data_IF_131303283425
#
_entry.id   IF_131303283425
#
_cell.length_a   1.000
_cell.length_b   1.000
_cell.length_c   1.000
_cell.angle_alpha   90.00
_cell.angle_beta   90.00
_cell.angle_gamma   90.00
#
_symmetry.space_group_name_H-M   'P 1'
#
loop_
_entity.id
_entity.type
_entity.pdbx_description
1 polymer ?
#
# COMPACT_ATOMS: atom_id res chain seq x y z
N UNK A 1 3.49 14.52 -27.87
CA UNK A 1 2.63 15.23 -26.73
C UNK A 1 1.81 14.69 -25.73
N UNK A 2 3.14 14.50 -24.72
CA UNK A 2 2.16 13.87 -23.00
C UNK A 2 1.29 14.74 -23.03
N UNK A 3 0.00 13.69 -22.56
CA UNK A 3 -0.82 14.76 -21.72
C UNK A 3 -0.58 14.98 -20.49
N UNK A 4 -0.30 15.86 -19.72
CA UNK A 4 0.10 15.40 -17.97
C UNK A 4 -0.61 15.18 -17.60
N UNK A 5 -0.83 14.02 -16.78
CA UNK A 5 -1.36 13.46 -15.60
C UNK A 5 -2.54 14.02 -15.13
N UNK A 6 -3.66 13.93 -15.53
CA UNK A 6 -5.17 13.98 -14.04
C UNK A 6 -5.00 15.75 -13.99
N UNK A 7 -6.29 15.94 -13.77
CA UNK A 7 -6.44 17.24 -13.13
C UNK A 7 -5.67 17.38 -11.38
N UNK A 8 -5.81 18.38 -11.01
CA UNK A 8 -6.13 18.19 -9.28
C UNK A 8 -7.43 17.68 -8.79
N UNK A 9 -7.20 17.18 -7.18
CA UNK A 9 -8.12 17.14 -6.35
C UNK A 9 -8.79 18.76 -6.64
N UNK A 10 -10.23 18.72 -6.47
CA UNK A 10 -11.27 19.83 -5.72
C UNK A 10 -10.62 20.05 -4.47
N UNK A 11 -10.38 21.34 -3.95
CA UNK A 11 -10.31 22.30 -3.07
C UNK A 11 -11.03 21.84 -2.20
N UNK A 12 -11.65 21.40 -0.99
CA UNK A 12 -12.60 21.01 -0.15
C UNK A 12 -12.46 20.63 1.14
N UNK A 13 -13.45 21.17 2.42
CA UNK A 13 -13.74 20.29 3.59
C UNK A 13 -14.16 19.24 3.87
N UNK A 14 -13.41 18.87 4.91
CA UNK A 14 -13.70 17.39 5.00
C UNK A 14 -14.06 17.26 6.52
N UNK A 15 -14.77 16.58 7.23
CA UNK A 15 -15.09 16.56 8.45
C UNK A 15 -13.82 15.61 9.16
N UNK A 16 -13.04 15.33 8.62
CA UNK A 16 -12.05 14.24 9.23
C UNK A 16 -11.00 13.71 8.01
N UNK A 17 -9.66 13.33 9.26
CA UNK A 17 -8.33 12.93 7.69
C UNK A 17 -8.71 12.11 7.04
N UNK A 18 -9.17 10.27 7.82
CA UNK A 18 -9.93 9.34 6.52
C UNK A 18 -10.92 9.88 5.42
N UNK A 19 -11.46 10.57 5.74
CA UNK A 19 -12.36 10.82 5.03
C UNK A 19 -12.09 11.54 3.72
N UNK A 20 -11.30 12.84 4.28
CA UNK A 20 -10.09 13.34 3.17
C UNK A 20 -9.34 13.13 2.30
N UNK A 21 -8.53 11.91 2.90
CA UNK A 21 -7.50 11.34 2.06
C UNK A 21 -8.62 9.83 1.27
N UNK A 22 -9.59 9.57 1.97
CA UNK A 22 -10.62 8.60 0.98
C UNK A 22 -11.12 9.31 -0.36
N UNK A 23 -11.58 10.74 -0.32
CA UNK A 23 -11.99 11.60 -1.02
C UNK A 23 -10.63 11.90 -2.44
N UNK A 24 -9.56 12.30 -1.66
CA UNK A 24 -8.54 12.87 -2.79
C UNK A 24 -7.82 11.49 -3.37
N UNK A 25 -7.97 10.21 -2.92
CA UNK A 25 -8.13 8.96 -3.25
C UNK A 25 -8.85 8.50 -4.19
N UNK A 26 -9.51 8.32 -4.48
CA UNK A 26 -10.89 8.13 -5.31
C UNK A 26 -10.91 9.24 -6.11
N UNK A 27 -10.75 10.41 -6.40
CA UNK A 27 -10.58 11.58 -7.51
C UNK A 27 -9.03 10.69 -8.44
N UNK A 28 -8.17 10.30 -7.49
CA UNK A 28 -6.37 10.39 -7.84
C UNK A 28 -6.64 8.86 -8.96
N UNK A 29 -7.91 7.69 -8.60
CA UNK A 29 -7.74 6.55 -8.46
C UNK A 29 -8.35 7.18 -10.09
N UNK A 30 -9.37 7.42 -10.63
CA UNK A 30 -10.02 7.91 -11.60
C UNK A 30 -9.31 8.91 -12.53
N UNK A 31 -8.04 9.35 -11.87
CA UNK A 31 -7.57 10.48 -13.18
C UNK A 31 -5.97 9.69 -13.31
N UNK A 32 -5.75 8.88 -12.67
CA UNK A 32 -4.44 7.68 -13.30
C UNK A 32 -3.35 7.77 -12.28
N UNK A 33 -3.44 8.29 -11.25
CA UNK A 33 -2.46 8.99 -10.13
C UNK A 33 -2.58 8.14 -8.83
N UNK A 34 -1.96 8.53 -7.71
CA UNK A 34 -2.45 7.87 -6.25
C UNK A 34 -1.49 8.88 -5.30
N UNK A 35 -1.95 9.21 -4.14
CA UNK A 35 -1.54 9.58 -3.41
C UNK A 35 -0.88 9.40 -2.25
N UNK A 36 0.37 9.49 -1.86
CA UNK A 36 1.21 8.99 -0.66
C UNK A 36 1.55 10.06 0.62
N UNK A 37 1.01 9.68 1.95
CA UNK A 37 1.53 11.06 3.01
C UNK A 37 3.21 10.63 2.74
N UNK A 38 3.12 11.74 2.47
CA UNK A 38 4.85 12.58 2.96
C UNK A 38 5.46 13.02 4.05
N UNK A 39 4.72 13.55 5.01
CA UNK A 39 4.72 14.03 5.78
C UNK A 39 3.38 14.58 6.97
N UNK A 40 3.27 14.15 8.39
CA UNK A 40 2.30 14.43 8.82
C UNK A 40 3.07 14.88 9.98
N UNK A 41 2.04 16.05 10.70
CA UNK A 41 2.14 16.53 12.11
C UNK A 41 1.19 17.27 12.68
N UNK A 42 0.97 18.08 13.84
CA UNK A 42 -0.21 18.17 14.88
C UNK A 42 -0.64 19.78 13.85
N UNK A 43 -0.40 20.32 13.02
CA UNK A 43 -0.99 21.16 12.07
C UNK A 43 -1.01 20.66 10.81
N UNK A 44 -0.57 20.02 10.32
CA UNK A 44 -1.05 19.73 8.56
C UNK A 44 -0.24 18.36 8.45
N UNK A 45 -1.18 17.56 6.98
CA UNK A 45 -0.64 16.19 6.87
C UNK A 45 -0.35 16.69 5.10
N UNK A 46 0.55 16.55 4.64
CA UNK A 46 1.33 16.62 3.35
C UNK A 46 1.04 15.26 2.44
N UNK A 47 0.10 15.35 1.37
CA UNK A 47 -0.30 14.69 0.25
C UNK A 47 0.89 14.92 -0.74
N UNK A 48 1.45 13.76 -1.15
CA UNK A 48 2.41 13.85 -3.00
C UNK A 48 1.68 12.35 -3.68
N UNK A 49 2.27 13.00 -4.84
CA UNK A 49 2.06 11.90 -6.14
C UNK A 49 2.84 10.53 -5.24
N UNK A 50 2.46 9.66 -5.54
CA UNK A 50 3.04 8.20 -4.80
C UNK A 50 4.41 8.35 -5.83
N UNK A 51 4.58 9.09 -7.20
CA UNK A 51 5.83 9.44 -7.83
C UNK A 51 7.14 10.80 -7.87
N UNK A 52 6.35 10.83 -6.46
CA UNK A 52 7.15 12.26 -6.45
C UNK A 52 8.75 12.00 -5.66
N UNK A 53 9.21 12.73 -5.80
CA UNK A 53 10.88 13.06 -5.75
C UNK A 53 11.91 12.11 -6.19
N UNK A 54 13.03 11.36 -5.50
CA UNK A 54 13.78 10.59 -6.69
C UNK A 54 14.03 9.01 -5.69
N UNK A 55 14.39 8.17 -6.28
CA UNK A 55 15.13 7.04 -5.67
C UNK A 55 16.23 7.17 -5.11
N UNK A 56 16.31 7.14 -3.49
CA UNK A 56 17.72 7.47 -2.40
C UNK A 56 17.81 5.72 -2.02
N UNK A 57 19.37 5.48 -2.83
CA UNK A 57 19.61 4.05 -2.29
C UNK A 57 20.23 4.10 -0.99
N UNK A 58 19.13 4.27 -0.18
CA UNK A 58 19.45 3.71 1.46
C UNK A 58 19.86 2.14 1.32
N UNK A 59 21.18 2.32 2.51
CA UNK A 59 21.41 0.99 2.69
C UNK A 59 21.86 0.11 1.23
N UNK A 60 22.66 0.05 0.86
CA UNK A 60 23.64 -0.37 -0.44
C UNK A 60 24.97 0.09 0.65
N UNK A 61 25.12 -1.22 0.93
CA UNK A 61 26.94 -1.15 0.95
C UNK A 61 27.38 -0.58 -0.49
N UNK A 62 28.56 0.52 -0.40
CA UNK A 62 29.37 0.82 -1.20
C UNK A 62 30.38 0.01 -1.93
N UNK A 63 30.54 -1.18 -0.77
CA UNK A 63 31.61 -1.97 -0.78
C UNK A 63 30.68 -3.38 -1.81
N UNK A 64 29.77 -3.50 -2.00
CA UNK A 64 29.26 -5.36 -2.31
C UNK A 64 29.09 -4.60 -3.86
N UNK A 65 29.45 -5.90 -4.44
CA UNK A 65 29.61 -5.67 -6.01
C UNK A 65 28.18 -5.70 -6.73
N UNK A 66 28.28 -5.30 -7.07
CA UNK A 66 26.33 -4.63 -8.06
C UNK A 66 25.91 -6.23 -8.26
N UNK A 67 26.80 -7.64 -8.45
CA UNK A 67 26.31 -8.61 -9.02
C UNK A 67 25.60 -8.93 -7.88
N UNK A 68 25.93 -8.54 -6.53
CA UNK A 68 25.07 -9.02 -5.02
C UNK A 68 23.74 -8.05 -4.68
N UNK A 69 23.66 -6.95 -5.89
CA UNK A 69 22.65 -5.87 -5.45
C UNK A 69 21.16 -6.01 -6.53
N UNK A 70 20.39 -6.12 -5.85
CA UNK A 70 19.33 -6.51 -7.07
C UNK A 70 18.87 -5.43 -7.26
N UNK A 71 18.98 -5.39 -8.72
CA UNK A 71 18.77 -4.83 -10.23
C UNK A 71 17.18 -4.41 -9.75
N UNK A 72 16.66 -3.19 -8.98
CA UNK A 72 14.97 -2.61 -8.66
C UNK A 72 15.27 -1.41 -9.67
N UNK A 73 13.68 -1.36 -10.70
CA UNK A 73 13.52 0.37 -11.00
C UNK A 73 13.02 0.89 -10.14
N UNK A 74 12.92 2.26 -9.68
CA UNK A 74 12.08 3.08 -8.54
C UNK A 74 10.84 3.29 -9.62
N UNK A 75 9.25 3.65 -9.10
CA UNK A 75 8.51 4.36 -9.88
C UNK A 75 8.45 5.76 -9.49
N UNK A 76 9.43 6.50 -8.93
CA UNK A 76 9.70 7.24 -8.42
C UNK A 76 10.13 8.62 -9.70
N UNK A 77 9.59 9.40 -10.43
CA UNK A 77 10.15 10.34 -11.50
C UNK A 77 10.00 12.07 -11.15
N UNK A 78 9.92 12.15 -9.91
CA UNK A 78 10.49 13.16 -9.51
C UNK A 78 8.38 14.38 -9.52
N UNK A 79 7.80 13.78 -9.69
CA UNK A 79 6.46 14.15 -9.69
C UNK A 79 6.08 15.74 -8.49
N UNK A 80 5.74 16.98 -8.86
CA UNK A 80 5.66 17.77 -8.17
C UNK A 80 3.87 18.01 -7.41
N UNK A 81 3.24 17.04 -8.12
CA UNK A 81 1.98 17.34 -7.70
C UNK A 81 1.79 16.98 -6.03
N UNK A 82 1.05 18.02 -5.31
CA UNK A 82 1.13 18.09 -3.84
C UNK A 82 -0.08 18.71 -3.41
N UNK A 83 -0.65 17.99 -2.09
CA UNK A 83 -1.67 19.01 -1.65
C UNK A 83 -1.40 19.07 -0.06
N UNK A 84 -2.26 19.65 0.60
CA UNK A 84 -2.07 19.91 2.13
C UNK A 84 -3.01 19.57 2.54
N UNK A 85 -3.60 18.64 3.54
CA UNK A 85 -4.84 18.98 4.70
C UNK A 85 -4.21 19.90 5.90
N UNK A 86 -5.13 21.31 6.33
CA UNK A 86 -4.90 21.62 7.47
C UNK A 86 -6.20 21.69 8.39
N UNK A 87 -5.73 21.81 9.44
CA UNK A 87 -7.10 21.84 10.74
C UNK A 87 -7.66 23.45 10.47
N UNK A 88 -9.06 23.11 9.91
CA UNK A 88 -9.81 24.52 10.16
C UNK A 88 -10.98 23.89 11.05
N UNK A 89 -10.74 25.23 12.18
CA UNK A 89 -11.89 24.83 13.05
C UNK A 89 -12.08 23.33 13.67
N UNK A 90 -13.15 22.49 13.58
CA UNK A 90 -13.12 21.02 14.16
C UNK A 90 -13.46 19.85 12.32
N UNK A 91 -12.85 20.90 11.33
CA UNK A 91 -12.75 20.43 10.16
C UNK A 91 -11.27 20.46 9.37
N UNK A 92 -11.28 19.93 7.98
CA UNK A 92 -10.10 19.27 7.23
C UNK A 92 -10.02 20.64 5.86
N UNK A 93 -9.61 21.43 6.17
CA UNK A 93 -9.44 21.98 4.87
C UNK A 93 -8.45 21.12 3.94
N UNK A 94 -8.74 21.14 2.52
CA UNK A 94 -7.37 20.60 1.78
C UNK A 94 -7.41 21.96 0.98
N UNK A 95 -5.84 21.68 0.33
CA UNK A 95 -5.52 22.91 -0.55
C UNK A 95 -4.40 22.53 -1.49
N UNK A 96 -4.75 22.70 -2.87
CA UNK A 96 -3.53 22.50 -3.79
C UNK A 96 -2.45 23.18 -3.76
N UNK A 97 -1.02 23.05 -3.14
CA UNK A 97 -0.04 23.77 -3.28
C UNK A 97 0.70 23.43 -4.86
N UNK A 98 0.54 22.31 -5.85
CA UNK A 98 1.29 22.56 -7.13
C UNK A 98 0.30 21.29 -7.91
N UNK A 99 -0.17 21.54 -8.75
CA UNK A 99 -0.78 20.72 -9.71
C UNK A 99 0.42 20.56 -11.02
N UNK A 100 1.08 20.29 -10.93
CA UNK A 100 1.95 20.04 -12.14
C UNK A 100 2.39 18.31 -12.25
N UNK A 101 2.53 17.97 -13.17
CA UNK A 101 2.80 16.46 -13.35
C UNK A 101 3.85 16.31 -14.54
N UNK A 102 4.86 15.41 -14.38
CA UNK A 102 5.80 15.07 -15.23
C UNK A 102 5.82 13.71 -16.01
N UNK A 103 4.55 12.87 -15.69
CA UNK A 103 4.41 11.23 -16.02
C UNK A 103 3.47 11.48 -16.54
N UNK A 104 2.51 10.45 -17.42
CA UNK A 104 1.19 10.00 -17.81
C UNK A 104 0.40 9.60 -16.63
N UNK A 105 -1.07 9.37 -16.76
CA UNK A 105 -1.78 8.34 -16.18
C UNK A 105 -1.13 6.75 -16.12
N UNK A 106 -2.11 6.71 -15.31
CA UNK A 106 -1.00 4.71 -14.80
C UNK A 106 -3.18 4.00 -14.63
N UNK A 107 -2.83 3.23 -15.08
CA UNK A 107 -4.24 2.15 -14.26
C UNK A 107 -4.15 2.15 -12.88
N UNK A 108 -5.29 1.94 -12.54
CA UNK A 108 -5.27 1.86 -10.26
C UNK A 108 -4.33 0.34 -10.32
N UNK A 109 -4.12 -0.44 -11.17
CA UNK A 109 -3.66 -1.75 -10.48
C UNK A 109 -1.94 -1.21 -10.46
N UNK A 110 -1.50 -0.60 -11.16
CA UNK A 110 -0.06 0.30 -10.78
C UNK A 110 0.13 0.86 -9.32
N UNK A 111 -1.46 0.57 -8.63
CA UNK A 111 -0.93 1.55 -7.55
C UNK A 111 -1.49 0.57 -5.86
N UNK A 112 -0.59 0.16 -5.15
CA UNK A 112 -0.97 -0.35 -4.03
C UNK A 112 -2.06 -0.32 -3.10
N UNK A 113 -2.43 1.49 -2.75
CA UNK A 113 -3.05 2.22 -1.83
C UNK A 113 -4.79 2.10 -2.93
N UNK A 114 -4.64 2.24 -4.16
CA UNK A 114 -5.98 1.56 -4.98
C UNK A 114 -6.26 0.22 -4.79
N UNK A 115 -5.31 -0.52 -4.96
CA UNK A 115 -5.65 -1.96 -4.58
C UNK A 115 -5.96 -2.42 -3.79
N UNK A 116 -5.37 -2.47 -2.73
CA UNK A 116 -5.83 -2.31 -1.17
C UNK A 116 -7.10 -1.65 -0.85
N UNK A 117 -7.78 -0.45 -1.12
CA UNK A 117 -8.99 0.13 -0.78
C UNK A 117 -9.73 -1.15 -1.41
N UNK A 118 -9.74 -1.91 -2.48
CA UNK A 118 -10.63 -2.62 -3.41
C UNK A 118 -10.93 -3.79 -2.10
N UNK A 119 -9.78 -4.34 -1.75
CA UNK A 119 -10.26 -5.90 -0.76
C UNK A 119 -10.92 -5.58 0.35
N UNK A 120 -12.19 -6.13 0.31
CA UNK A 120 -12.71 -6.75 1.84
C UNK A 120 -12.10 -7.27 2.67
N UNK A 121 -12.43 -7.31 3.92
CA UNK A 121 -12.14 -8.08 4.91
C UNK A 121 -12.41 -9.91 4.34
N UNK A 122 -13.45 -9.92 4.17
CA UNK A 122 -13.95 -11.22 3.82
C UNK A 122 -12.60 -12.03 2.59
N UNK A 123 -12.31 -10.97 1.69
CA UNK A 123 -11.45 -11.34 0.68
C UNK A 123 -9.93 -11.86 1.40
N UNK A 124 -9.44 -10.73 2.76
CA UNK A 124 -8.13 -11.14 2.99
C UNK A 124 -8.59 -12.52 3.79
N UNK A 125 -9.73 -12.79 4.62
CA UNK A 125 -9.57 -14.36 5.25
C UNK A 125 -9.22 -15.26 4.26
N UNK A 126 -10.34 -15.11 3.12
CA UNK A 126 -9.99 -16.11 2.23
C UNK A 126 -8.72 -16.75 1.94
N UNK A 127 -7.99 -15.28 1.21
CA UNK A 127 -6.29 -15.11 0.80
C UNK A 127 -5.69 -15.74 2.25
N UNK A 128 -5.65 -15.74 2.98
CA UNK A 128 -4.88 -15.82 4.29
C UNK A 128 -5.37 -17.79 4.54
N UNK A 129 -6.79 -18.33 4.44
CA UNK A 129 -7.20 -19.91 4.51
C UNK A 129 -7.12 -20.39 2.95
N UNK A 130 -6.65 -19.72 1.82
CA UNK A 130 -5.97 -20.80 1.18
C UNK A 130 -4.53 -20.54 1.18
N UNK A 131 -3.70 -19.87 1.58
CA UNK A 131 -2.47 -19.54 1.62
C UNK A 131 -2.15 -20.73 3.32
N UNK A 132 -2.72 -20.74 3.58
CA UNK A 132 -2.38 -21.55 5.26
C UNK A 132 -2.97 -23.74 4.85
N UNK A 133 -3.46 -23.59 3.85
CA UNK A 133 -3.70 -25.27 3.55
C UNK A 133 -2.47 -25.18 2.15
N UNK A 134 -1.44 -24.07 1.67
CA UNK A 134 -0.17 -24.57 1.13
C UNK A 134 -0.73 -24.27 -0.64
N UNK A 135 -1.64 -23.69 -1.06
CA UNK A 135 -2.08 -23.29 -1.96
C UNK A 135 -0.88 -22.02 -2.63
N UNK A 136 -0.80 -22.45 -3.99
CA UNK A 136 0.43 -21.54 -4.35
C UNK A 136 -0.15 -19.71 -4.68
N UNK A 137 0.88 -18.77 -4.16
CA UNK A 137 0.00 -17.68 -4.52
C UNK A 137 -0.46 -17.01 -5.66
N UNK A 138 0.11 -17.77 -6.85
CA UNK A 138 -0.54 -18.11 -8.43
C UNK A 138 -2.14 -18.16 -8.51
N UNK A 139 -1.93 -19.60 -8.21
CA UNK A 139 -3.21 -20.41 -8.35
C UNK A 139 -4.82 -19.34 -7.37
N UNK A 140 -4.18 -18.91 -5.79
CA UNK A 140 -5.09 -18.02 -5.41
C UNK A 140 -5.47 -16.95 -6.17
N UNK A 141 -4.39 -15.94 -6.65
CA UNK A 141 -4.80 -15.30 -7.57
C UNK A 141 -5.01 -15.35 -8.94
N UNK A 142 -5.31 -16.48 -9.57
CA UNK A 142 -5.73 -17.31 -10.86
C UNK A 142 -7.46 -17.71 -10.32
N UNK A 143 -7.61 -18.28 -9.25
CA UNK A 143 -9.32 -18.38 -8.66
C UNK A 143 -9.66 -17.02 -8.13
N UNK A 144 -9.52 -16.28 -7.47
CA UNK A 144 -9.92 -14.82 -6.92
C UNK A 144 -9.92 -14.15 -8.27
N UNK A 145 -9.48 -13.68 -9.59
CA UNK A 145 -9.56 -13.42 -10.11
C UNK A 145 -10.81 -13.84 -11.49
N UNK A 146 -11.07 -14.95 -11.37
CA UNK A 146 -12.24 -14.93 -11.20
C UNK A 146 -13.42 -14.92 -11.35
N UNK A 147 -13.37 -15.21 -9.63
CA UNK A 147 -14.70 -15.04 -8.73
C UNK A 147 -14.82 -13.55 -8.67
N UNK A 148 -13.69 -12.92 -8.18
CA UNK A 148 -13.94 -11.47 -8.72
C UNK A 148 -13.50 -10.46 -9.25
N UNK A 149 -13.65 -10.40 -10.64
CA UNK A 149 -12.92 -9.42 -12.01
C UNK A 149 -12.94 -7.93 -11.23
N UNK A 150 -13.02 -7.16 -10.63
CA UNK A 150 -13.95 -5.79 -10.04
C UNK A 150 -12.79 -5.76 -9.35
N UNK A 151 -11.89 -6.78 -8.47
CA UNK A 151 -10.78 -6.40 -7.47
C UNK A 151 -9.63 -6.67 -8.14
N UNK A 152 -8.63 -5.46 -8.12
CA UNK A 152 -7.59 -5.00 -8.28
C UNK A 152 -6.48 -5.67 -7.23
N UNK A 153 -5.83 -7.11 -7.86
CA UNK A 153 -4.80 -7.69 -6.61
C UNK A 153 -3.69 -8.23 -7.70
N UNK A 154 -2.66 -8.14 -6.80
CA UNK A 154 -1.43 -8.89 -7.57
C UNK A 154 -0.77 -10.10 -6.66
N UNK A 155 -0.09 -11.15 -6.97
CA UNK A 155 0.57 -11.89 -6.04
C UNK A 155 1.61 -11.32 -5.43
N UNK A 156 2.13 -10.03 -5.49
CA UNK A 156 2.48 -9.40 -4.19
C UNK A 156 2.00 -9.02 -3.03
N UNK A 157 0.36 -8.34 -3.43
CA UNK A 157 -0.55 -8.41 -2.43
C UNK A 157 -0.73 -10.04 -1.58
N UNK A 158 -1.08 -10.48 -2.23
CA UNK A 158 -1.31 -11.79 -1.53
C UNK A 158 -0.06 -11.98 -0.36
N UNK A 159 1.52 -12.07 -0.81
CA UNK A 159 2.64 -12.02 -0.14
C UNK A 159 2.42 -11.40 1.21
N UNK A 160 2.21 -10.16 0.74
CA UNK A 160 2.02 -9.08 2.12
C UNK A 160 0.87 -9.56 2.72
N UNK A 161 -0.45 -9.50 2.42
CA UNK A 161 -1.21 -9.78 3.47
C UNK A 161 -0.84 -11.30 4.05
N UNK A 162 -0.61 -12.61 3.39
CA UNK A 162 -0.30 -13.65 4.36
C UNK A 162 0.80 -13.51 5.04
N UNK A 163 1.98 -12.49 4.75
CA UNK A 163 3.27 -12.02 5.68
C UNK A 163 2.73 -11.37 7.44
N UNK A 164 1.70 -10.76 6.58
CA UNK A 164 1.00 -9.70 7.77
C UNK A 164 0.53 -10.40 8.39
N UNK A 165 -0.89 -11.31 8.72
CA UNK A 165 -1.09 -12.33 9.26
C UNK A 165 -0.13 -13.14 10.24
N UNK A 166 0.82 -13.63 9.08
CA UNK A 166 2.45 -14.41 9.64
C UNK A 166 2.71 -13.66 10.91
N UNK A 167 3.06 -12.44 10.88
CA UNK A 167 3.59 -11.54 12.04
C UNK A 167 2.36 -11.04 13.31
N UNK A 168 1.42 -11.33 12.41
CA UNK A 168 0.60 -11.35 13.95
C UNK A 168 0.64 -12.14 14.95
N UNK A 169 0.53 -13.73 14.19
CA UNK A 169 0.50 -15.34 14.83
C UNK A 169 1.75 -15.30 15.38
N UNK A 170 3.06 -14.34 15.04
CA UNK A 170 4.12 -14.65 15.89
C UNK A 170 4.29 -13.82 17.13
N UNK A 171 3.28 -12.89 17.29
CA UNK A 171 3.22 -12.08 18.31
C UNK A 171 4.76 -11.24 18.89
N UNK A 172 5.35 -11.54 18.12
CA UNK A 172 6.53 -10.60 18.37
C UNK A 172 7.69 -11.59 18.57
N UNK A 173 7.34 -12.82 18.52
CA UNK A 173 8.43 -14.01 18.45
C UNK A 173 9.15 -14.07 17.27
N UNK A 174 10.52 -15.03 17.25
CA UNK A 174 11.04 -15.44 15.75
C UNK A 174 10.39 -16.66 15.77
N UNK A 175 10.40 -16.94 14.45
CA UNK A 175 10.05 -18.04 14.02
C UNK A 175 10.25 -19.17 14.83
N UNK A 176 11.25 -19.63 15.51
CA UNK A 176 11.70 -21.01 16.19
C UNK A 176 11.30 -20.72 17.74
N UNK A 177 11.06 -19.46 18.23
CA UNK A 177 10.54 -19.79 19.03
C UNK A 177 9.24 -19.03 19.39
N UNK A 178 8.46 -19.22 18.43
CA UNK A 178 7.24 -19.35 17.93
C UNK A 178 6.95 -20.72 18.01
N UNK A 179 7.69 -21.63 17.18
CA UNK A 179 7.28 -23.06 17.23
C UNK A 179 7.40 -23.81 18.31
N UNK A 180 8.19 -23.65 18.77
CA UNK A 180 9.06 -24.41 20.31
C UNK A 180 7.97 -23.61 21.53
N UNK A 181 7.35 -22.78 21.28
CA UNK A 181 5.86 -22.12 21.89
C UNK A 181 4.94 -23.27 21.84
N UNK A 182 4.32 -23.33 21.03
CA UNK A 182 3.29 -23.70 19.89
C UNK A 182 3.38 -25.33 20.47
N UNK A 183 4.64 -25.97 19.97
CA UNK A 183 4.98 -27.75 20.45
C UNK A 183 4.47 -27.75 22.15
N UNK A 184 4.79 -26.71 22.69
CA UNK A 184 5.00 -26.86 24.30
C UNK A 184 3.30 -26.73 24.97
N UNK A 185 2.59 -25.68 24.21
CA UNK A 185 1.17 -26.01 24.41
C UNK A 185 0.47 -27.08 23.97
N UNK A 186 0.83 -27.69 22.47
CA UNK A 186 0.17 -28.77 22.25
C UNK A 186 0.30 -30.35 23.05
N UNK A 187 1.82 -30.10 23.64
CA UNK A 187 2.38 -31.15 24.39
C UNK A 187 1.30 -30.99 25.67
N UNK A 188 0.90 -29.95 26.34
CA UNK A 188 0.12 -29.72 27.51
C UNK A 188 -1.23 -30.44 27.36
N UNK A 189 -1.55 -30.59 26.20
CA UNK A 189 -3.08 -30.92 25.95
C UNK A 189 -3.36 -32.05 25.61
N UNK A 190 -2.58 -33.21 25.47
CA UNK A 190 -1.86 -34.82 25.25
C UNK A 190 -2.19 -34.73 26.99
N UNK A 191 -3.60 -35.89 26.74
CA UNK A 191 -3.63 -37.20 27.73
C UNK A 191 -2.82 -37.73 27.99
N UNK A 192 -2.39 -37.93 29.28
CA UNK A 192 -1.66 -39.44 29.64
C UNK A 192 -1.96 -40.84 29.43
#
# INVERSE_FOLDING_TARGET
>A
MTSPCGLAPPEDLYPDLPSLYTSIQAFACVNGYAFATRTTNAKRVLYTCDRAGSYRPTGRRSEAHSSRQRQSSSKRCGCNMRVIAKPEDDKWRLTVIEATYNHNASSAIAYPVHRVATLSAQLCIEIVSNACVGIKNNQILSSLSIQHPEILFTSSDITNITQAERLKDLGGRIPIQWLLWKLKLLAIHLPS
#
